data_IF_982205490574
#
_entry.id   IF_982205490574
#
_cell.length_a   1.000
_cell.length_b   1.000
_cell.length_c   1.000
_cell.angle_alpha   90.00
_cell.angle_beta   90.00
_cell.angle_gamma   90.00
#
_symmetry.space_group_name_H-M   'P 1'
#
loop_
_entity.id
_entity.type
_entity.pdbx_description
1 polymer ?
#
# COMPACT_ATOMS: atom_id res chain seq x y z
N UNK A 1 22.68 24.76 -9.02
CA UNK A 1 21.99 22.94 -8.94
C UNK A 1 21.67 22.87 -7.09
N UNK A 2 20.37 23.31 -7.14
CA UNK A 2 20.06 22.71 -5.71
C UNK A 2 19.89 21.48 -5.30
N UNK A 3 21.27 21.02 -4.47
CA UNK A 3 21.43 19.40 -3.71
C UNK A 3 19.77 18.98 -4.17
N UNK A 4 19.98 17.36 -4.40
CA UNK A 4 18.80 16.02 -4.63
C UNK A 4 18.71 16.32 -2.89
N UNK A 5 19.30 16.41 -1.73
CA UNK A 5 19.21 15.69 -0.30
C UNK A 5 18.06 16.74 0.46
N UNK A 6 17.72 17.91 -0.29
CA UNK A 6 16.36 18.52 0.04
C UNK A 6 14.98 18.04 -0.40
N UNK A 7 14.81 16.54 -0.82
CA UNK A 7 13.75 16.24 -1.59
C UNK A 7 13.39 14.86 -0.80
N UNK A 8 12.51 14.55 -0.57
CA UNK A 8 11.53 13.21 -0.29
C UNK A 8 11.82 12.28 -1.81
N UNK A 9 11.89 10.98 -1.65
CA UNK A 9 12.70 9.85 -2.34
C UNK A 9 11.60 9.52 -3.96
N UNK A 10 10.46 10.00 -3.31
CA UNK A 10 9.17 9.14 -4.23
C UNK A 10 8.66 10.41 -5.10
N UNK A 11 8.38 11.19 -4.55
CA UNK A 11 7.22 12.46 -5.42
C UNK A 11 8.41 13.40 -5.26
N UNK A 12 9.90 13.73 -5.06
CA UNK A 12 10.62 14.75 -4.62
C UNK A 12 9.99 15.91 -3.88
N UNK A 13 9.06 15.49 -2.69
CA UNK A 13 8.35 17.06 -2.20
C UNK A 13 10.15 17.59 -1.31
N UNK A 14 9.70 18.30 -0.81
CA UNK A 14 10.58 20.19 -0.55
C UNK A 14 10.69 19.93 0.53
N UNK A 15 11.58 18.96 1.53
CA UNK A 15 12.13 19.24 2.82
C UNK A 15 12.65 20.58 3.57
N UNK A 16 12.60 20.62 4.53
CA UNK A 16 12.52 21.86 5.49
C UNK A 16 14.44 21.81 5.80
N UNK A 17 15.05 23.10 5.62
CA UNK A 17 16.57 22.51 5.42
C UNK A 17 16.68 22.24 6.87
N UNK A 18 17.92 22.30 7.58
CA UNK A 18 18.27 22.45 8.99
C UNK A 18 18.24 23.18 9.79
N UNK A 19 18.59 23.68 10.60
CA UNK A 19 18.63 24.78 11.87
C UNK A 19 17.07 25.50 11.55
N UNK A 20 16.17 25.06 11.74
CA UNK A 20 14.62 25.78 11.55
C UNK A 20 14.04 25.95 12.53
N UNK A 21 14.58 26.10 13.90
CA UNK A 21 14.21 25.62 14.77
C UNK A 21 13.64 24.49 15.49
N UNK A 22 14.15 23.35 15.06
CA UNK A 22 13.74 21.65 14.74
C UNK A 22 12.34 21.44 14.48
N UNK A 23 12.10 22.65 13.93
CA UNK A 23 10.37 22.39 13.32
C UNK A 23 10.69 21.24 11.89
N UNK A 24 11.87 21.04 11.57
CA UNK A 24 12.25 20.37 10.38
C UNK A 24 11.93 19.06 10.53
N UNK A 25 12.26 18.91 11.40
CA UNK A 25 12.86 17.13 12.67
C UNK A 25 11.22 16.54 12.18
N UNK A 26 10.29 17.27 12.85
CA UNK A 26 8.83 16.45 13.00
C UNK A 26 8.02 16.77 11.28
N UNK A 27 8.18 18.18 10.83
CA UNK A 27 7.68 17.94 9.38
C UNK A 27 8.35 17.22 8.24
N UNK A 28 9.56 17.19 8.44
CA UNK A 28 10.27 16.44 7.11
C UNK A 28 9.87 14.85 7.18
N UNK A 29 9.43 14.40 9.04
CA UNK A 29 9.61 12.78 9.19
C UNK A 29 8.23 12.35 8.42
N UNK A 30 6.89 13.63 8.92
CA UNK A 30 5.91 13.68 8.45
C UNK A 30 6.13 13.45 6.59
N UNK A 31 7.00 14.39 6.06
CA UNK A 31 6.89 14.38 4.27
C UNK A 31 6.89 13.27 4.29
N UNK A 32 8.44 12.34 4.78
CA UNK A 32 8.72 11.05 4.33
C UNK A 32 7.75 9.72 4.64
N UNK A 33 7.07 9.82 5.28
CA UNK A 33 5.76 9.05 5.73
C UNK A 33 4.75 9.19 4.43
N UNK A 34 4.38 10.43 4.31
CA UNK A 34 3.61 10.56 3.37
C UNK A 34 3.89 10.35 2.38
N UNK A 35 4.88 10.68 1.22
CA UNK A 35 5.59 10.20 0.63
C UNK A 35 5.78 8.56 0.33
N UNK A 36 5.58 8.00 1.48
CA UNK A 36 5.92 6.35 1.27
C UNK A 36 4.73 6.34 0.91
N UNK A 37 3.61 6.14 1.60
CA UNK A 37 2.19 5.97 1.32
C UNK A 37 1.06 6.54 0.22
N UNK A 38 1.64 7.69 -0.36
CA UNK A 38 0.56 8.13 -1.25
C UNK A 38 1.27 7.21 -2.74
N UNK A 39 0.17 6.30 -2.80
CA UNK A 39 -0.07 5.27 -3.88
C UNK A 39 1.29 4.38 -3.85
N UNK A 40 1.06 3.76 -2.67
CA UNK A 40 2.14 3.06 -1.97
C UNK A 40 2.75 1.66 -2.93
N UNK A 41 3.37 1.27 -2.98
CA UNK A 41 3.76 0.17 -4.34
C UNK A 41 4.57 -0.56 -3.28
N UNK A 42 3.80 -1.97 -3.08
CA UNK A 42 4.26 -2.85 -2.20
C UNK A 42 5.03 -3.94 -3.04
N UNK A 43 6.31 -4.40 -2.80
CA UNK A 43 7.28 -5.08 -3.42
C UNK A 43 6.77 -6.98 -2.77
N UNK A 44 6.92 -6.93 -1.14
CA UNK A 44 6.12 -8.14 -1.20
C UNK A 44 5.33 -7.99 -0.11
N UNK A 45 4.38 -8.98 0.31
CA UNK A 45 3.14 -9.01 1.32
C UNK A 45 3.70 -10.44 2.13
N UNK A 46 4.88 -10.79 1.97
CA UNK A 46 5.14 -12.67 2.44
C UNK A 46 6.61 -12.31 2.96
N UNK A 47 7.11 -11.20 3.73
CA UNK A 47 8.30 -11.03 3.97
C UNK A 47 8.42 -11.03 5.86
N UNK A 48 9.12 -11.58 5.98
CA UNK A 48 9.13 -11.58 7.40
C UNK A 48 10.32 -10.70 8.30
N UNK A 49 11.62 -10.73 6.97
CA UNK A 49 12.92 -9.94 7.94
C UNK A 49 12.79 -9.08 7.01
N UNK A 50 13.33 -7.55 6.95
CA UNK A 50 13.90 -6.86 6.45
C UNK A 50 14.80 -7.21 4.97
N UNK A 51 14.55 -6.97 4.16
CA UNK A 51 15.66 -7.18 2.73
C UNK A 51 16.66 -6.67 2.99
N UNK A 52 18.01 -7.01 2.99
CA UNK A 52 19.74 -6.57 2.88
C UNK A 52 19.82 -5.48 1.64
N UNK A 53 19.30 -5.44 0.98
CA UNK A 53 19.06 -5.10 -0.44
C UNK A 53 18.00 -4.04 -0.58
N UNK A 54 17.38 -3.82 0.61
CA UNK A 54 16.35 -2.38 0.67
C UNK A 54 16.64 -0.94 0.23
N UNK A 55 16.14 -0.10 -0.74
CA UNK A 55 16.69 1.23 -1.45
C UNK A 55 15.49 1.85 -0.66
N UNK A 56 15.87 3.28 -0.81
CA UNK A 56 14.58 4.19 -0.26
C UNK A 56 14.12 4.53 -1.15
N UNK A 57 12.80 4.62 -0.95
CA UNK A 57 11.21 4.37 -1.05
C UNK A 57 10.59 3.20 -2.15
N UNK A 58 11.69 2.24 -1.22
CA UNK A 58 10.58 0.58 -1.76
C UNK A 58 9.79 0.69 -0.05
N UNK A 59 9.00 -0.65 -0.15
CA UNK A 59 7.48 -0.80 0.44
C UNK A 59 7.77 -2.05 1.10
N UNK A 60 6.96 -2.15 1.95
CA UNK A 60 6.98 -3.50 1.81
C UNK A 60 5.00 -3.65 2.88
N UNK A 61 5.05 -5.18 2.65
CA UNK A 61 4.21 -5.70 3.68
C UNK A 61 4.29 -6.46 4.86
N UNK A 62 4.62 -6.29 5.88
CA UNK A 62 5.38 -6.50 7.03
C UNK A 62 4.69 -8.35 6.98
N UNK A 63 4.88 -9.69 6.79
CA UNK A 63 4.35 -10.64 7.25
C UNK A 63 4.63 -11.05 8.52
N UNK A 64 3.58 -12.08 9.18
CA UNK A 64 3.43 -12.42 10.67
C UNK A 64 5.16 -13.05 10.52
N UNK A 65 5.57 -13.08 12.14
CA UNK A 65 6.72 -13.66 13.07
C UNK A 65 7.35 -12.40 12.16
N UNK A 66 7.29 -11.35 12.62
CA UNK A 66 8.31 -10.04 11.77
C UNK A 66 9.76 -10.44 13.04
N UNK A 67 11.01 -10.01 12.12
CA UNK A 67 11.96 -10.17 12.70
C UNK A 67 13.33 -8.93 12.41
N UNK A 68 14.60 -9.12 13.21
CA UNK A 68 15.47 -7.66 12.98
C UNK A 68 14.79 -6.68 13.26
N UNK A 69 15.31 -5.72 12.42
CA UNK A 69 14.41 -4.32 12.54
C UNK A 69 12.58 -4.76 12.43
N UNK A 70 12.50 -5.16 12.09
CA UNK A 70 10.87 -5.57 11.59
C UNK A 70 10.30 -5.89 13.00
N UNK A 71 11.09 -6.45 13.76
CA UNK A 71 10.40 -7.10 14.95
C UNK A 71 8.90 -6.58 15.59
N UNK A 72 8.23 -7.25 15.97
CA UNK A 72 6.92 -6.22 16.08
C UNK A 72 5.89 -5.55 15.34
N UNK A 73 6.50 -5.40 13.80
CA UNK A 73 5.97 -4.84 13.12
C UNK A 73 4.97 -5.20 12.14
N UNK A 74 4.60 -6.53 12.77
CA UNK A 74 3.58 -7.62 11.86
C UNK A 74 2.52 -6.49 11.15
N UNK A 75 1.98 -6.99 9.74
CA UNK A 75 1.08 -6.20 9.40
C UNK A 75 1.20 -4.43 9.22
N UNK A 76 1.96 -4.02 9.42
CA UNK A 76 2.31 -3.00 8.99
C UNK A 76 3.00 -2.59 7.56
N UNK A 77 3.12 -2.11 7.00
CA UNK A 77 3.61 -0.86 6.00
C UNK A 77 4.95 -0.58 6.80
N UNK A 78 6.35 -1.71 6.08
CA UNK A 78 7.53 -0.45 5.70
C UNK A 78 8.11 -0.10 5.18
N UNK A 79 8.55 0.95 5.06
CA UNK A 79 9.14 2.10 4.45
C UNK A 79 10.38 1.92 4.45
N UNK A 80 11.46 2.06 3.42
CA UNK A 80 12.79 2.41 3.46
C UNK A 80 12.96 3.73 2.82
N UNK A 81 13.69 4.35 4.14
CA UNK A 81 14.01 6.02 3.62
C UNK A 81 15.27 5.93 3.45
N UNK A 82 15.69 6.93 2.91
CA UNK A 82 17.00 7.50 3.63
C UNK A 82 17.83 7.42 4.92
N UNK A 83 17.09 7.42 5.83
CA UNK A 83 17.18 7.38 7.58
C UNK A 83 17.01 5.93 7.70
N UNK A 84 16.64 5.16 6.93
CA UNK A 84 16.09 3.67 7.51
C UNK A 84 14.41 3.49 7.54
N UNK A 85 14.11 2.15 7.86
CA UNK A 85 12.90 2.19 7.81
C UNK A 85 11.70 3.46 9.00
N UNK A 86 10.75 3.42 8.14
CA UNK A 86 9.58 4.07 8.76
C UNK A 86 8.45 2.84 9.03
N UNK A 87 7.15 2.26 9.83
CA UNK A 87 6.16 2.00 9.89
C UNK A 87 5.00 2.34 9.62
N UNK A 88 4.08 2.29 9.28
CA UNK A 88 2.62 2.47 8.83
C UNK A 88 1.88 1.77 9.23
N UNK A 89 1.08 1.91 10.39
CA UNK A 89 -0.08 0.85 10.61
C UNK A 89 -1.43 1.37 9.37
N UNK A 90 -1.65 0.32 8.84
CA UNK A 90 -3.08 0.59 7.92
C UNK A 90 -3.84 1.18 8.27
N UNK A 91 -4.59 1.60 7.38
CA UNK A 91 -6.12 2.72 8.41
C UNK A 91 -7.32 1.94 7.19
N UNK A 92 -8.82 1.94 7.56
CA UNK A 92 -9.51 1.34 6.90
C UNK A 92 -9.66 2.50 5.71
N UNK A 93 -9.83 1.28 4.53
CA UNK A 93 -10.08 2.18 2.96
C UNK A 93 -8.72 2.61 2.70
N UNK A 94 -7.62 2.00 3.31
CA UNK A 94 -6.30 2.89 2.50
C UNK A 94 -6.31 1.62 1.49
N UNK A 95 -5.25 2.18 0.33
CA UNK A 95 -5.21 1.38 -0.97
C UNK A 95 -3.91 1.40 -1.37
N UNK A 96 -3.10 0.27 -1.73
CA UNK A 96 -1.88 0.04 -2.25
C UNK A 96 -1.81 -0.84 -3.66
N UNK A 97 -0.34 -0.33 -4.10
CA UNK A 97 -0.32 -1.70 -5.26
C UNK A 97 0.38 -2.78 -4.60
N UNK A 98 -0.32 -4.04 -4.64
CA UNK A 98 0.47 -5.20 -4.22
C UNK A 98 0.54 -6.39 -4.96
N UNK A 99 1.22 -7.09 -5.69
CA UNK A 99 0.99 -8.53 -6.25
C UNK A 99 0.58 -8.14 -7.79
N UNK A 100 0.68 -6.76 -8.41
CA UNK A 100 0.07 -6.56 -9.52
C UNK A 100 -1.34 -6.01 -9.68
N UNK A 101 -1.93 -5.63 -8.69
CA UNK A 101 -3.43 -5.46 -8.38
C UNK A 101 -3.79 -4.23 -6.98
N UNK A 102 -4.74 -3.48 -7.39
CA UNK A 102 -4.53 -2.64 -6.71
C UNK A 102 -5.64 -3.43 -5.16
N UNK A 103 -4.93 -3.68 -4.14
CA UNK A 103 -5.55 -3.71 -2.76
C UNK A 103 -6.17 -2.74 -2.08
N UNK A 104 -7.06 -2.93 -1.13
CA UNK A 104 -7.65 -2.18 -0.18
C UNK A 104 -7.85 -2.46 1.14
N UNK A 105 -7.05 -1.80 2.04
CA UNK A 105 -6.99 -2.73 3.66
C UNK A 105 -8.54 -2.48 4.26
N UNK A 106 -9.24 -3.75 4.43
CA UNK A 106 -10.48 -3.18 4.89
C UNK A 106 -10.49 -4.86 6.17
N UNK A 107 -11.64 -4.21 7.19
CA UNK A 107 -11.60 -5.44 8.57
C UNK A 107 -10.58 -5.65 9.04
N UNK A 108 -9.24 -4.82 8.95
CA UNK A 108 -8.11 -5.40 9.42
C UNK A 108 -7.34 -6.33 8.69
N UNK A 109 -7.73 -6.70 7.37
CA UNK A 109 -7.34 -7.38 6.09
C UNK A 109 -7.01 -6.44 4.89
N UNK A 110 -6.11 -6.78 4.06
CA UNK A 110 -5.73 -6.54 2.96
C UNK A 110 -6.51 -7.36 1.61
N UNK A 111 -7.19 -6.80 0.85
CA UNK A 111 -8.08 -7.17 -0.27
C UNK A 111 -7.96 -7.34 -1.71
N UNK A 112 -7.08 -7.73 -2.41
CA UNK A 112 -7.02 -7.89 -3.86
C UNK A 112 -8.21 -7.88 -4.48
N UNK A 113 -8.38 -7.28 -5.39
CA UNK A 113 -9.30 -7.31 -6.57
C UNK A 113 -10.10 -8.76 -6.86
N UNK A 114 -11.19 -9.41 -7.05
CA UNK A 114 -11.85 -10.50 -7.34
C UNK A 114 -11.05 -10.92 -8.52
N UNK A 115 -11.23 -12.43 -8.60
CA UNK A 115 -10.94 -12.86 -9.85
C UNK A 115 -11.92 -13.51 -10.47
N UNK A 116 -12.30 -13.29 -11.91
CA UNK A 116 -13.66 -13.52 -12.37
C UNK A 116 -13.30 -14.31 -13.32
N UNK A 117 -13.97 -15.73 -13.37
CA UNK A 117 -13.95 -16.44 -14.48
C UNK A 117 -15.00 -15.86 -15.49
N UNK A 118 -14.59 -16.07 -16.41
CA UNK A 118 -15.16 -15.81 -17.90
C UNK A 118 -16.53 -16.74 -17.81
N UNK A 119 -17.72 -16.16 -18.25
CA UNK A 119 -19.27 -17.47 -18.67
C UNK A 119 -18.69 -18.26 -19.57
N UNK A 120 -18.72 -19.84 -18.81
CA UNK A 120 -17.77 -20.52 -19.97
C UNK A 120 -20.07 -21.30 -19.76
N UNK A 121 -20.19 -21.21 -21.11
CA UNK A 121 -21.46 -21.39 -21.40
C UNK A 121 -22.29 -22.61 -21.03
N UNK A 122 -23.35 -22.27 -20.11
CA UNK A 122 -24.36 -23.66 -19.18
C UNK A 122 -25.62 -23.67 -19.89
N UNK A 123 -26.49 -24.37 -20.05
CA UNK A 123 -27.83 -24.61 -20.26
C UNK A 123 -28.70 -23.42 -20.23
N UNK A 124 -28.87 -22.69 -19.61
CA UNK A 124 -29.61 -21.42 -19.99
C UNK A 124 -28.62 -19.76 -19.48
N UNK A 125 -27.98 -19.38 -20.74
CA UNK A 125 -27.48 -18.15 -21.16
C UNK A 125 -27.75 -16.83 -20.18
N UNK A 126 -29.00 -16.66 -20.07
CA UNK A 126 -29.61 -15.77 -19.23
C UNK A 126 -29.72 -15.34 -17.36
N UNK A 127 -29.68 -17.14 -17.09
CA UNK A 127 -29.19 -17.07 -15.65
C UNK A 127 -27.85 -16.78 -15.88
N UNK A 128 -27.18 -17.36 -16.08
CA UNK A 128 -25.55 -17.26 -16.46
C UNK A 128 -24.91 -15.69 -16.18
N UNK A 129 -25.21 -14.99 -17.07
CA UNK A 129 -25.16 -13.91 -17.64
C UNK A 129 -25.61 -12.67 -16.49
N UNK A 130 -26.88 -13.17 -15.54
CA UNK A 130 -27.33 -12.25 -14.49
C UNK A 130 -26.59 -12.62 -13.50
N UNK A 131 -26.10 -14.04 -12.79
CA UNK A 131 -25.26 -14.15 -11.93
C UNK A 131 -23.85 -13.50 -11.94
N UNK A 132 -23.50 -13.93 -13.28
CA UNK A 132 -21.83 -12.78 -13.52
C UNK A 132 -22.31 -11.47 -13.39
N UNK A 133 -22.67 -10.86 -13.46
CA UNK A 133 -23.09 -9.28 -13.58
C UNK A 133 -23.77 -8.71 -11.91
N UNK A 134 -24.10 -9.77 -11.15
CA UNK A 134 -24.54 -9.82 -9.76
C UNK A 134 -22.73 -9.58 -9.15
N UNK A 135 -22.71 -10.90 -9.73
CA UNK A 135 -20.84 -10.66 -8.77
C UNK A 135 -20.02 -9.52 -9.01
N UNK A 136 -20.04 -9.07 -10.55
CA UNK A 136 -19.27 -7.86 -10.91
C UNK A 136 -19.94 -6.93 -10.17
N UNK A 137 -21.16 -6.23 -9.77
CA UNK A 137 -21.25 -5.08 -9.31
C UNK A 137 -21.17 -5.08 -7.92
N UNK A 138 -20.81 -6.78 -6.98
CA UNK A 138 -20.83 -6.97 -5.77
C UNK A 138 -19.51 -6.89 -5.30
N UNK A 139 -18.73 -6.63 -6.47
CA UNK A 139 -17.41 -6.66 -6.15
C UNK A 139 -17.09 -4.97 -6.72
N UNK A 140 -17.86 -4.65 -7.35
CA UNK A 140 -17.24 -2.90 -8.03
C UNK A 140 -17.86 -2.61 -6.48
N UNK A 141 -19.05 -2.51 -5.57
CA UNK A 141 -19.37 -1.98 -4.50
C UNK A 141 -18.22 -2.44 -3.57
N UNK A 142 -17.74 -3.16 -2.93
CA UNK A 142 -16.85 -3.91 -2.36
C UNK A 142 -15.55 -2.85 -2.63
N UNK A 143 -14.68 -2.64 -4.08
CA UNK A 143 -14.27 -1.44 -4.37
C UNK A 143 -13.91 0.08 -4.27
N UNK A 144 -15.81 -0.12 -3.60
CA UNK A 144 -16.44 1.46 -3.53
C UNK A 144 -16.58 2.41 -4.70
N UNK A 145 -16.77 1.29 -5.94
CA UNK A 145 -16.69 2.20 -7.18
C UNK A 145 -18.21 2.00 -7.23
N UNK A 146 -19.26 1.67 -6.87
CA UNK A 146 -20.31 2.09 -6.61
C UNK A 146 -20.95 1.49 -5.65
N UNK A 147 -21.93 2.40 -5.22
CA UNK A 147 -23.21 2.03 -4.45
C UNK A 147 -23.97 0.66 -4.03
N UNK A 148 -23.96 -0.42 -3.60
CA UNK A 148 -24.44 -1.37 -3.81
C UNK A 148 -26.10 -0.98 -3.51
N UNK A 149 -27.47 -0.89 -4.06
CA UNK A 149 -28.75 -0.88 -3.92
C UNK A 149 -29.60 -1.91 -2.82
#
# INVERSE_FOLDING_TARGET
MMDSDFNSVRFALPLLAAAQAQKEITHNEALALIDGIIHPVIESDSESAPPVDAVAGQAWLVGPGASGEWAGQDGRIALMTGGGWRFVTPVEGMQAWLSGARAVFSASTWSAPPVYAAPDGGAVVDAEARNALSTLASALAMAGLIIAN
#
